data_IF_159175987289
#
_entry.id   IF_159175987289
#
_cell.length_a   1.000
_cell.length_b   1.000
_cell.length_c   1.000
_cell.angle_alpha   90.00
_cell.angle_beta   90.00
_cell.angle_gamma   90.00
#
_symmetry.space_group_name_H-M   'P 1'
#
loop_
_entity.id
_entity.type
_entity.pdbx_description
1 polymer ?
#
# COMPACT_ATOMS: atom_id res chain seq x y z
N UNK A 1 -20.19 -26.66 22.63
CA UNK A 1 -20.69 -26.58 21.63
C UNK A 1 -20.47 -25.12 21.23
N UNK A 2 -19.52 -25.19 19.94
CA UNK A 2 -19.04 -23.92 19.41
C UNK A 2 -20.58 -23.34 19.01
N UNK A 3 -21.18 -21.85 19.39
CA UNK A 3 -22.25 -21.04 19.01
C UNK A 3 -22.25 -20.90 17.60
N UNK A 4 -22.85 -21.33 16.56
CA UNK A 4 -22.74 -20.70 15.54
C UNK A 4 -23.18 -19.39 15.08
N UNK A 5 -22.60 -18.46 14.75
CA UNK A 5 -22.92 -16.83 14.56
C UNK A 5 -23.67 -16.70 13.66
N UNK A 6 -24.79 -15.57 13.90
CA UNK A 6 -25.83 -15.22 13.08
C UNK A 6 -24.61 -14.46 12.00
N UNK A 7 -25.69 -13.73 10.95
CA UNK A 7 -25.26 -13.20 10.01
C UNK A 7 -25.11 -12.02 10.04
N UNK A 8 -26.35 -11.75 11.05
CA UNK A 8 -26.09 -9.82 11.62
C UNK A 8 -24.78 -9.64 12.40
N UNK A 9 -24.84 -10.82 13.78
CA UNK A 9 -23.52 -10.94 14.60
C UNK A 9 -22.69 -10.70 13.53
N UNK A 10 -22.37 -11.45 12.95
CA UNK A 10 -20.97 -11.17 11.84
C UNK A 10 -20.59 -10.21 11.37
N UNK A 11 -21.99 -9.42 10.92
CA UNK A 11 -21.56 -7.42 10.56
C UNK A 11 -21.25 -6.88 11.40
N UNK A 12 -22.08 -7.16 12.53
CA UNK A 12 -21.67 -5.90 13.83
C UNK A 12 -20.32 -6.24 14.60
N UNK A 13 -19.96 -7.80 14.32
CA UNK A 13 -18.40 -7.66 14.72
C UNK A 13 -17.41 -7.25 13.66
N UNK A 14 -17.71 -7.45 12.51
CA UNK A 14 -16.96 -6.73 11.34
C UNK A 14 -16.95 -5.02 11.54
N UNK A 15 -18.26 -4.84 11.99
CA UNK A 15 -18.38 -2.72 12.07
C UNK A 15 -17.06 -2.40 12.98
N UNK A 16 -17.44 -3.51 14.59
CA UNK A 16 -16.51 -3.01 15.80
C UNK A 16 -14.91 -3.36 15.53
N UNK A 17 -14.75 -4.44 14.54
CA UNK A 17 -13.31 -4.80 13.93
C UNK A 17 -13.04 -3.49 13.20
N UNK A 18 -13.47 -2.85 12.06
CA UNK A 18 -13.20 -1.69 11.54
C UNK A 18 -13.15 -0.26 12.32
N UNK A 19 -13.78 -0.10 13.56
CA UNK A 19 -13.57 0.78 14.54
C UNK A 19 -12.39 0.56 15.39
N UNK A 20 -12.14 -0.35 15.88
CA UNK A 20 -10.87 -0.41 16.58
C UNK A 20 -9.72 -0.84 15.32
N UNK A 21 -9.43 -1.27 13.95
CA UNK A 21 -9.03 -0.50 12.94
C UNK A 21 -8.61 1.05 12.62
N UNK A 22 -9.62 1.59 12.66
CA UNK A 22 -9.56 3.04 12.77
C UNK A 22 -8.87 3.66 13.88
N UNK A 23 -8.96 3.84 14.47
CA UNK A 23 -8.25 3.50 16.55
C UNK A 23 -6.85 3.41 16.24
N UNK A 24 -6.14 2.34 15.59
CA UNK A 24 -5.21 1.97 15.75
C UNK A 24 -4.30 2.16 14.67
N UNK A 25 -5.22 2.47 13.35
CA UNK A 25 -4.35 3.39 12.54
C UNK A 25 -3.93 4.80 12.71
N UNK A 26 -5.03 5.80 13.33
CA UNK A 26 -4.81 7.08 13.71
C UNK A 26 -3.83 6.83 15.13
N UNK A 27 -3.59 6.50 15.93
CA UNK A 27 -2.99 6.59 17.07
C UNK A 27 -1.31 6.40 16.49
N UNK A 28 -0.94 5.41 15.64
CA UNK A 28 -0.09 5.32 15.05
C UNK A 28 0.39 6.97 14.18
N UNK A 29 -0.73 6.98 13.06
CA UNK A 29 -0.46 8.07 12.41
C UNK A 29 0.18 9.61 12.97
N UNK A 30 -0.80 9.75 14.26
CA UNK A 30 -0.37 10.96 15.18
C UNK A 30 0.99 10.68 16.24
N UNK A 31 0.96 9.12 16.41
CA UNK A 31 2.23 9.26 16.98
C UNK A 31 3.41 9.26 16.64
N UNK A 32 3.61 9.16 14.77
CA UNK A 32 4.34 9.07 13.82
C UNK A 32 4.62 10.69 14.07
N UNK A 33 3.43 11.44 13.80
CA UNK A 33 4.14 12.90 13.62
C UNK A 33 4.27 13.51 15.21
N UNK A 34 3.65 13.00 16.06
CA UNK A 34 4.27 13.87 17.41
C UNK A 34 5.80 13.49 17.58
N UNK A 35 5.95 12.25 17.63
CA UNK A 35 7.19 11.77 17.80
C UNK A 35 8.57 12.91 17.16
N UNK A 36 8.40 12.78 15.64
CA UNK A 36 9.18 13.59 14.87
C UNK A 36 8.92 14.90 15.12
N UNK A 37 7.94 15.48 15.06
CA UNK A 37 8.14 16.81 14.88
C UNK A 37 8.17 17.62 16.37
N UNK A 38 7.47 17.02 17.37
CA UNK A 38 7.34 17.63 18.59
C UNK A 38 8.59 17.17 19.89
N UNK A 39 8.96 15.99 19.28
CA UNK A 39 9.76 15.06 20.50
C UNK A 39 11.33 15.36 19.89
N UNK A 40 11.26 14.86 19.31
CA UNK A 40 12.74 14.66 18.08
C UNK A 40 12.97 15.85 17.24
N UNK A 41 11.76 16.79 16.63
CA UNK A 41 12.12 18.09 16.00
C UNK A 41 12.90 18.37 14.67
N UNK A 42 13.12 17.10 14.30
CA UNK A 42 13.59 16.64 12.67
C UNK A 42 12.69 15.29 12.36
N UNK A 43 13.27 15.93 10.96
CA UNK A 43 12.60 14.45 9.82
C UNK A 43 13.53 14.56 8.39
N UNK A 44 13.31 13.33 8.02
CA UNK A 44 14.11 12.85 6.89
C UNK A 44 13.10 13.36 5.91
N UNK A 45 13.57 14.09 4.75
CA UNK A 45 13.17 14.41 3.30
C UNK A 45 14.10 14.33 2.45
N UNK A 46 13.26 13.40 1.10
CA UNK A 46 13.75 13.22 0.77
C UNK A 46 13.21 13.91 -0.95
N UNK A 47 14.62 14.07 -1.69
CA UNK A 47 14.56 15.00 -2.87
C UNK A 47 13.36 14.17 -4.01
N UNK A 48 12.81 14.69 -4.57
CA UNK A 48 11.96 14.52 -5.55
C UNK A 48 12.67 15.09 -7.27
N UNK A 49 13.39 14.66 -8.20
CA UNK A 49 13.52 14.95 -9.52
C UNK A 49 13.19 14.90 -10.72
N UNK A 50 13.91 15.92 -11.42
CA UNK A 50 14.10 15.43 -12.92
C UNK A 50 15.26 15.40 -13.61
N UNK A 51 15.25 14.63 -14.53
CA UNK A 51 16.05 14.63 -15.81
C UNK A 51 16.22 15.86 -16.59
N UNK A 52 15.61 16.98 -16.91
CA UNK A 52 15.13 17.68 -18.03
C UNK A 52 16.79 18.04 -18.76
N UNK A 53 16.43 17.91 -19.98
CA UNK A 53 17.28 18.66 -21.17
C UNK A 53 17.82 19.48 -21.03
N UNK A 54 19.26 19.94 -20.79
CA UNK A 54 20.06 20.74 -20.30
C UNK A 54 20.65 21.51 -21.46
N UNK A 55 21.38 20.68 -21.99
CA UNK A 55 22.22 21.47 -23.64
C UNK A 55 21.72 20.61 -24.41
N UNK A 56 21.63 20.92 -25.84
CA UNK A 56 22.37 20.11 -27.40
C UNK A 56 23.15 21.12 -27.55
N UNK A 57 24.15 19.55 -28.41
CA UNK A 57 25.94 20.21 -28.66
C UNK A 57 25.02 20.09 -30.37
N UNK A 58 25.20 21.40 -31.30
CA UNK A 58 25.15 20.86 -32.26
C UNK A 58 26.00 20.21 -33.46
N UNK A 59 27.30 20.50 -33.21
CA UNK A 59 28.48 19.84 -33.68
C UNK A 59 28.37 18.20 -33.44
N UNK A 60 28.13 17.72 -31.80
CA UNK A 60 28.29 16.15 -31.76
C UNK A 60 26.81 15.83 -31.99
N UNK A 61 25.73 16.30 -32.35
CA UNK A 61 24.32 16.27 -32.43
C UNK A 61 23.86 15.56 -31.09
N UNK A 62 24.29 15.80 -29.46
CA UNK A 62 23.98 15.15 -28.30
C UNK A 62 23.28 16.32 -27.63
N UNK A 63 22.27 15.77 -27.20
CA UNK A 63 21.69 15.99 -26.02
C UNK A 63 22.40 15.46 -24.60
N UNK A 64 22.45 16.71 -23.82
CA UNK A 64 22.55 15.97 -22.14
C UNK A 64 21.52 16.51 -21.18
N UNK A 65 21.28 15.51 -19.92
CA UNK A 65 20.15 16.36 -18.93
C UNK A 65 20.97 16.39 -17.73
N UNK A 66 20.69 17.58 -17.06
CA UNK A 66 20.42 17.52 -15.61
C UNK A 66 20.08 17.60 -14.52
N UNK A 67 19.92 16.76 -13.20
CA UNK A 67 19.73 16.24 -12.42
C UNK A 67 18.90 17.82 -11.96
N UNK A 68 17.54 18.00 -11.48
CA UNK A 68 17.19 19.48 -10.92
C UNK A 68 16.24 18.51 -9.77
N UNK A 69 15.94 18.81 -8.52
CA UNK A 69 15.27 18.78 -7.39
C UNK A 69 14.28 19.83 -7.79
N UNK A 70 12.48 19.09 -7.27
CA UNK A 70 12.09 20.09 -8.00
C UNK A 70 11.24 20.19 -6.36
N UNK A 71 11.15 19.33 -5.58
CA UNK A 71 10.94 19.67 -4.37
C UNK A 71 11.24 18.52 -2.97
N UNK A 72 11.13 18.72 -2.04
CA UNK A 72 11.51 17.56 -0.96
C UNK A 72 9.90 17.15 -0.14
N UNK A 73 10.43 15.95 -0.09
CA UNK A 73 8.84 14.88 0.42
C UNK A 73 9.25 14.84 1.97
N UNK A 74 8.72 14.95 3.28
CA UNK A 74 9.20 14.90 4.27
C UNK A 74 8.49 13.68 5.04
N UNK A 75 9.88 12.52 5.17
CA UNK A 75 9.27 11.09 5.36
C UNK A 75 7.87 10.90 6.19
N UNK A 76 7.94 11.14 7.42
CA UNK A 76 6.89 11.00 8.68
C UNK A 76 5.63 11.44 7.88
N UNK A 77 5.23 12.70 7.11
CA UNK A 77 4.27 13.37 6.49
C UNK A 77 3.33 12.07 5.52
N UNK A 78 4.89 11.60 4.85
CA UNK A 78 4.29 10.00 3.61
C UNK A 78 4.19 9.11 4.63
N UNK A 79 4.60 8.61 5.30
CA UNK A 79 4.03 7.58 6.53
C UNK A 79 3.07 7.74 6.95
N UNK A 80 2.46 9.46 7.60
CA UNK A 80 1.24 9.21 8.56
C UNK A 80 0.24 9.22 7.51
N UNK A 81 0.45 9.74 6.00
CA UNK A 81 -0.56 9.54 4.97
C UNK A 81 -1.09 8.68 4.37
N UNK A 82 -0.52 7.39 4.58
CA UNK A 82 -0.83 6.30 4.59
C UNK A 82 -1.85 5.55 5.49
N UNK A 83 -1.34 5.63 6.47
CA UNK A 83 -2.05 5.32 7.78
C UNK A 83 -3.33 6.32 8.41
N UNK A 84 -3.42 7.42 7.72
CA UNK A 84 -4.37 8.48 7.81
C UNK A 84 -5.62 8.12 7.08
N UNK A 85 -5.36 7.83 5.64
CA UNK A 85 -6.08 6.89 4.37
C UNK A 85 -7.13 5.97 5.34
N UNK A 86 -5.84 5.34 5.75
CA UNK A 86 -6.59 3.77 6.22
C UNK A 86 -7.39 3.95 7.16
N UNK A 87 -7.31 4.81 8.24
CA UNK A 87 -8.23 5.29 9.34
C UNK A 87 -9.34 5.67 9.12
N UNK A 88 -9.31 6.59 7.57
CA UNK A 88 -10.29 7.59 7.21
C UNK A 88 -11.43 6.25 6.33
N UNK A 89 -10.51 5.96 6.08
CA UNK A 89 -11.53 4.13 5.50
C UNK A 89 -12.34 3.39 6.34
N UNK A 90 -11.65 3.10 7.45
CA UNK A 90 -12.12 2.12 8.33
C UNK A 90 -13.15 3.01 9.61
N UNK A 91 -13.14 4.58 9.30
CA UNK A 91 -14.06 5.29 10.43
C UNK A 91 -15.28 5.48 9.25
N UNK A 92 -14.90 5.79 7.95
CA UNK A 92 -16.24 6.33 7.25
C UNK A 92 -17.25 4.32 7.00
N UNK A 93 -16.56 2.84 7.04
CA UNK A 93 -16.91 1.87 6.78
C UNK A 93 -17.60 1.06 8.36
N UNK A 94 -17.10 1.76 9.38
CA UNK A 94 -17.67 1.77 10.71
C UNK A 94 -18.79 3.09 10.90
N UNK A 95 -18.81 3.69 10.40
CA UNK A 95 -19.70 4.82 10.72
C UNK A 95 -20.56 4.98 9.94
N UNK A 96 -20.50 6.45 8.94
CA UNK A 96 -21.42 7.20 7.97
C UNK A 96 -21.82 5.88 6.85
N UNK A 97 -21.19 5.33 6.39
CA UNK A 97 -21.12 4.18 5.37
C UNK A 97 -21.24 2.88 5.76
N UNK A 98 -21.50 2.63 6.44
CA UNK A 98 -21.43 0.90 7.36
C UNK A 98 -22.86 0.53 6.42
N UNK A 99 -23.81 1.26 6.16
CA UNK A 99 -24.93 0.24 5.52
C UNK A 99 -24.93 0.04 4.19
N UNK A 100 -23.92 0.83 3.30
CA UNK A 100 -23.84 0.44 2.20
C UNK A 100 -22.60 -0.66 2.30
N UNK A 101 -21.45 -0.03 2.69
CA UNK A 101 -20.53 -1.44 3.44
C UNK A 101 -21.53 -2.92 3.65
N UNK A 102 -21.97 -3.06 4.27
CA UNK A 102 -22.49 -4.34 4.84
C UNK A 102 -23.84 -4.64 3.59
N UNK A 103 -24.13 -4.10 2.64
CA UNK A 103 -24.52 -4.37 1.36
C UNK A 103 -23.66 -5.11 0.64
N UNK A 104 -22.69 -4.37 0.22
CA UNK A 104 -21.87 -4.77 -0.42
C UNK A 104 -20.89 -6.09 0.18
N UNK A 105 -21.13 -6.42 1.10
CA UNK A 105 -20.26 -7.43 2.04
C UNK A 105 -21.45 -8.91 1.72
N UNK A 106 -22.72 -8.60 1.40
CA UNK A 106 -24.23 -9.90 1.35
C UNK A 106 -24.09 -9.94 -0.07
N UNK A 107 -23.21 -8.94 -1.40
CA UNK A 107 -23.05 -9.71 -2.18
C UNK A 107 -21.99 -9.65 -2.69
N UNK A 108 -20.89 -10.21 -1.63
CA UNK A 108 -19.37 -10.56 -2.07
C UNK A 108 -18.58 -9.52 -2.58
N UNK A 109 -18.72 -8.33 -2.00
CA UNK A 109 -17.46 -7.30 -2.50
C UNK A 109 -17.54 -6.81 -1.45
N UNK A 110 -16.15 -5.28 -1.51
CA UNK A 110 -15.87 -4.76 -0.91
C UNK A 110 -15.27 -3.69 -1.37
N UNK A 111 -16.26 -2.66 -1.99
CA UNK A 111 -15.14 -1.47 -2.96
C UNK A 111 -14.08 -0.39 -2.31
N UNK A 112 -14.90 -0.03 -0.77
CA UNK A 112 -13.99 0.99 -0.02
C UNK A 112 -12.79 0.75 -0.10
N UNK A 113 -12.38 -0.91 0.37
CA UNK A 113 -11.26 -1.49 0.16
C UNK A 113 -10.20 -0.87 -0.74
N UNK A 114 -10.87 -1.49 -1.86
CA UNK A 114 -10.13 -1.31 -3.51
C UNK A 114 -9.37 0.23 -3.24
N UNK A 115 -10.38 1.12 -3.12
CA UNK A 115 -10.22 2.75 -3.39
C UNK A 115 -9.22 2.73 -2.12
N UNK A 116 -8.93 2.56 -0.96
CA UNK A 116 -8.42 2.34 -0.33
C UNK A 116 -6.76 2.16 -0.12
N UNK A 117 -6.95 1.10 -0.72
CA UNK A 117 -5.64 0.65 -1.29
C UNK A 117 -5.04 1.05 -2.16
N UNK A 118 -5.84 1.67 -3.20
CA UNK A 118 -5.38 2.23 -4.38
C UNK A 118 -4.82 3.50 -4.37
N UNK A 119 -4.99 3.91 -3.08
CA UNK A 119 -3.79 5.18 -2.63
C UNK A 119 -3.24 4.95 -1.71
N UNK A 120 -3.14 4.05 -0.65
CA UNK A 120 -2.34 4.23 0.61
C UNK A 120 -1.14 2.58 -0.09
N UNK A 121 -1.52 1.19 -0.64
CA UNK A 121 -0.35 1.25 -1.11
C UNK A 121 0.90 1.64 -2.01
N UNK A 122 -0.16 2.75 -3.42
CA UNK A 122 0.89 2.92 -4.12
C UNK A 122 1.36 4.07 -3.35
N UNK A 123 0.98 5.00 -2.18
CA UNK A 123 2.28 5.58 -1.52
C UNK A 123 3.00 4.95 -0.78
N UNK A 124 2.52 3.87 -0.04
CA UNK A 124 3.50 2.53 0.40
C UNK A 124 4.45 2.42 -0.59
N UNK A 125 4.05 2.15 -1.73
CA UNK A 125 5.20 1.78 -2.68
C UNK A 125 6.33 3.08 -3.56
N UNK A 126 5.48 4.21 -3.23
CA UNK A 126 6.47 5.42 -3.47
C UNK A 126 7.46 5.69 -2.53
N UNK A 127 6.87 5.60 -1.45
CA UNK A 127 7.75 5.64 -0.25
C UNK A 127 9.17 4.67 -0.08
N UNK A 128 8.94 3.29 -0.52
CA UNK A 128 9.78 2.39 -0.27
C UNK A 128 10.69 2.80 -1.82
N UNK A 129 10.03 2.64 -3.10
CA UNK A 129 11.22 3.57 -4.37
C UNK A 129 11.53 4.97 -3.89
N UNK A 130 11.67 5.71 -3.02
CA UNK A 130 12.34 6.74 -2.92
C UNK A 130 13.23 6.21 -1.96
N UNK A 131 12.98 5.52 -0.93
CA UNK A 131 14.43 4.98 0.21
C UNK A 131 15.32 4.17 -0.63
N UNK A 132 14.70 3.39 -1.89
CA UNK A 132 15.88 2.40 -2.71
C UNK A 132 16.43 3.52 -4.14
N UNK A 133 16.46 5.07 -4.17
CA UNK A 133 17.03 6.00 -4.58
C UNK A 133 15.94 5.89 -6.39
N UNK A 134 15.11 5.74 -6.08
CA UNK A 134 13.99 5.62 -7.05
C UNK A 134 12.77 7.03 -6.90
N UNK A 135 14.02 8.13 -7.66
CA UNK A 135 13.04 9.46 -6.97
C UNK A 135 13.01 10.30 -8.24
N UNK A 136 13.12 9.93 -9.32
CA UNK A 136 12.49 10.91 -10.61
C UNK A 136 10.73 10.59 -10.08
N UNK A 137 10.29 12.00 -10.69
CA UNK A 137 8.30 12.74 -10.57
C UNK A 137 7.76 11.69 -11.86
N UNK A 138 8.58 11.40 -12.66
CA UNK A 138 7.88 10.53 -13.91
C UNK A 138 8.05 8.74 -13.58
N UNK A 139 8.74 8.60 -13.03
CA UNK A 139 8.76 7.04 -12.52
C UNK A 139 8.31 6.93 -11.32
N UNK A 140 8.09 8.09 -10.44
CA UNK A 140 7.35 7.99 -8.86
C UNK A 140 5.84 7.62 -9.45
N UNK A 141 5.47 8.56 -10.51
CA UNK A 141 3.91 8.79 -10.86
C UNK A 141 3.40 7.38 -11.50
N UNK A 142 4.38 7.08 -12.36
CA UNK A 142 3.91 5.60 -13.20
C UNK A 142 3.71 4.49 -11.93
N UNK A 143 5.24 4.31 -11.14
CA UNK A 143 4.56 3.68 -10.30
C UNK A 143 3.75 3.32 -9.27
N UNK A 144 3.31 4.64 -8.78
CA UNK A 144 1.81 5.04 -8.29
C UNK A 144 0.51 4.54 -9.12
N UNK A 145 0.52 5.17 -10.02
CA UNK A 145 -0.61 4.67 -11.06
C UNK A 145 -0.56 3.38 -11.37
N UNK A 146 0.49 2.56 -11.44
CA UNK A 146 0.27 1.05 -11.86
C UNK A 146 -0.09 0.53 -10.59
N UNK A 147 0.39 0.67 -9.26
CA UNK A 147 0.22 0.30 -8.15
C UNK A 147 -1.28 0.40 -7.77
N UNK A 148 -2.16 1.60 -8.11
CA UNK A 148 -3.03 2.02 -7.73
C UNK A 148 -4.19 1.09 -8.64
N UNK A 149 -3.31 1.16 -10.06
CA UNK A 149 -4.22 -0.25 -11.35
C UNK A 149 -4.12 -1.86 -10.92
N UNK A 150 -3.12 -2.08 -9.87
CA UNK A 150 -3.54 -3.49 -9.45
C UNK A 150 -4.25 -3.60 -9.03
N UNK A 151 -4.87 -2.39 -7.42
CA UNK A 151 -6.02 -2.54 -6.69
C UNK A 151 -7.43 -2.84 -7.92
N UNK A 152 -7.44 -1.44 -8.41
CA UNK A 152 -8.54 -1.14 -9.21
C UNK A 152 -8.58 -2.99 -9.66
N UNK A 153 -8.03 -3.22 -10.87
CA UNK A 153 -7.61 -5.11 -11.17
C UNK A 153 -8.80 -5.47 -10.06
N UNK A 154 -8.07 -5.75 -8.25
CA UNK A 154 -9.16 -6.28 -7.94
C UNK A 154 -10.69 -5.97 -7.42
N UNK A 155 -10.71 -4.63 -7.47
CA UNK A 155 -12.12 -4.07 -7.67
C UNK A 155 -12.93 -4.92 -9.11
N UNK A 156 -12.31 -4.84 -10.07
CA UNK A 156 -12.70 -5.44 -11.49
C UNK A 156 -13.02 -6.46 -11.19
N UNK A 157 -12.02 -7.81 -10.50
CA UNK A 157 -11.99 -8.85 -10.15
C UNK A 157 -13.74 -9.43 -9.16
N UNK A 158 -14.00 -8.63 -8.31
CA UNK A 158 -15.01 -8.61 -7.78
C UNK A 158 -16.53 -8.38 -8.45
N UNK A 159 -16.33 -7.16 -9.22
CA UNK A 159 -17.40 -6.24 -9.96
C UNK A 159 -17.86 -7.56 -11.31
N UNK A 160 -16.90 -8.31 -11.70
CA UNK A 160 -16.85 -9.26 -13.23
C UNK A 160 -17.70 -10.31 -12.72
N UNK A 161 -17.13 -10.38 -11.63
CA UNK A 161 -17.65 -12.11 -10.83
C UNK A 161 -19.10 -11.72 -10.20
N UNK A 162 -19.77 -11.19 -9.96
CA UNK A 162 -21.07 -11.12 -9.69
C UNK A 162 -21.27 -11.56 -10.84
N UNK A 163 -21.05 -11.85 -12.03
CA UNK A 163 -22.07 -11.65 -13.14
C UNK A 163 -22.12 -12.64 -14.06
N UNK A 164 -20.70 -13.50 -13.69
CA UNK A 164 -20.40 -14.69 -14.73
C UNK A 164 -20.84 -16.33 -14.07
N UNK A 165 -20.88 -17.28 -14.53
CA UNK A 165 -21.00 -18.24 -13.89
C UNK A 165 -19.93 -19.20 -13.42
N UNK A 166 -18.72 -19.00 -14.38
CA UNK A 166 -17.54 -19.18 -13.56
C UNK A 166 -16.21 -18.16 -13.42
N UNK A 167 -15.49 -18.42 -12.41
CA UNK A 167 -14.62 -17.49 -12.12
C UNK A 167 -13.71 -16.91 -13.49
N UNK A 168 -13.95 -15.57 -13.87
CA UNK A 168 -13.26 -15.29 -14.85
C UNK A 168 -11.93 -14.46 -13.87
N UNK A 169 -10.92 -15.01 -13.91
CA UNK A 169 -9.48 -14.32 -13.81
C UNK A 169 -8.42 -13.20 -14.55
N UNK A 170 -9.18 -12.78 -15.29
CA UNK A 170 -8.54 -11.87 -16.23
C UNK A 170 -8.22 -10.73 -15.18
N UNK A 171 -8.79 -9.92 -14.33
CA UNK A 171 -8.91 -9.01 -13.89
C UNK A 171 -7.72 -9.63 -12.81
N UNK A 172 -8.00 -10.21 -11.91
CA UNK A 172 -6.84 -10.84 -10.96
C UNK A 172 -5.42 -11.07 -11.99
N UNK A 173 -5.31 -11.96 -13.30
CA UNK A 173 -3.85 -11.81 -13.55
C UNK A 173 -3.21 -10.46 -14.08
N UNK A 174 -4.33 -9.58 -14.56
CA UNK A 174 -3.59 -8.26 -14.95
C UNK A 174 -3.45 -7.63 -13.56
N UNK A 175 -4.26 -7.61 -12.47
CA UNK A 175 -3.78 -7.03 -11.01
C UNK A 175 -1.99 -7.65 -11.09
N UNK A 176 -2.10 -8.79 -11.40
CA UNK A 176 -0.66 -9.99 -10.83
C UNK A 176 0.32 -9.06 -11.27
N UNK A 177 0.35 -8.81 -12.90
CA UNK A 177 0.80 -8.11 -13.79
C UNK A 177 1.25 -6.71 -13.48
N UNK A 178 0.25 -5.80 -13.31
CA UNK A 178 0.75 -4.60 -12.53
C UNK A 178 1.35 -4.32 -11.49
N UNK A 179 1.05 -5.07 -10.45
CA UNK A 179 1.56 -5.63 -9.37
C UNK A 179 2.92 -5.84 -8.83
N UNK A 180 3.57 -6.33 -9.64
CA UNK A 180 5.04 -7.25 -10.20
C UNK A 180 5.88 -6.17 -10.51
N UNK A 181 5.31 -5.39 -11.28
CA UNK A 181 6.11 -3.55 -11.97
C UNK A 181 6.75 -3.31 -10.81
N UNK A 182 5.68 -2.62 -10.03
CA UNK A 182 7.35 -1.72 -8.98
C UNK A 182 8.28 -2.82 -8.12
N UNK A 183 7.47 -3.52 -8.20
CA UNK A 183 8.98 -4.68 -7.30
C UNK A 183 9.77 -5.14 -8.35
N UNK A 184 9.97 -5.13 -9.50
CA UNK A 184 11.10 -5.53 -10.65
C UNK A 184 11.50 -4.05 -10.49
N UNK A 185 11.14 -2.98 -10.46
CA UNK A 185 11.97 -1.84 -10.42
C UNK A 185 12.97 -1.45 -9.07
N UNK A 186 12.30 -1.97 -7.94
CA UNK A 186 12.62 -1.83 -6.52
C UNK A 186 14.02 -2.73 -6.59
N UNK A 187 13.81 -4.14 -6.88
CA UNK A 187 14.62 -4.89 -6.97
C UNK A 187 16.41 -4.92 -7.56
N UNK A 188 15.82 -3.63 -8.85
CA UNK A 188 17.04 -3.83 -9.76
C UNK A 188 17.60 -2.33 -9.02
N UNK A 189 17.38 -1.24 -8.63
CA UNK A 189 18.16 -0.58 -7.23
C UNK A 189 18.78 -1.41 -6.30
N UNK A 190 17.61 -2.11 -5.83
CA UNK A 190 18.15 -2.83 -4.46
C UNK A 190 19.55 -3.43 -4.76
N UNK A 191 19.43 -4.06 -5.55
CA UNK A 191 20.67 -5.31 -5.78
C UNK A 191 21.92 -4.61 -6.64
N UNK A 192 21.24 -3.57 -7.61
CA UNK A 192 22.52 -3.28 -8.22
C UNK A 192 23.46 -2.11 -7.43
N UNK A 193 22.76 -1.37 -6.90
CA UNK A 193 23.27 -0.71 -5.58
C UNK A 193 24.11 -1.50 -4.54
N UNK A 194 23.42 -2.36 -4.55
CA UNK A 194 23.71 -3.51 -3.06
C UNK A 194 24.68 -4.61 -3.51
N UNK A 195 25.12 -4.56 -5.44
CA UNK A 195 26.60 -4.66 -5.47
C UNK A 195 27.77 -3.92 -4.90
N UNK A 196 27.76 -3.15 -4.45
CA UNK A 196 28.66 -1.75 -3.93
C UNK A 196 28.68 -1.41 -2.59
N UNK A 197 27.50 -2.26 -1.97
CA UNK A 197 27.43 -1.75 -0.01
C UNK A 197 26.81 -0.90 0.00
N UNK A 198 26.42 -0.18 -0.69
CA UNK A 198 25.40 1.27 -0.13
C UNK A 198 24.32 1.29 0.09
N UNK A 199 23.48 0.40 -0.13
CA UNK A 199 21.99 0.12 0.94
C UNK A 199 22.32 -0.10 2.25
N UNK A 200 21.46 0.62 2.96
CA UNK A 200 21.08 0.69 4.46
C UNK A 200 20.57 -1.06 4.60
N UNK A 201 20.83 -2.01 5.54
CA UNK A 201 20.38 -2.80 5.96
C UNK A 201 18.64 -2.71 6.31
N UNK A 202 18.36 -1.85 6.96
CA UNK A 202 16.86 -1.60 7.12
C UNK A 202 16.08 -1.58 5.85
N UNK A 203 16.50 -1.29 4.74
CA UNK A 203 16.09 -1.10 3.78
C UNK A 203 15.94 -2.41 2.85
N UNK A 204 16.59 -3.29 2.76
CA UNK A 204 16.36 -4.80 2.58
C UNK A 204 15.41 -5.66 3.59
N UNK A 205 15.26 -5.02 4.79
CA UNK A 205 14.38 -5.74 5.44
C UNK A 205 12.81 -5.23 5.10
N UNK A 206 12.58 -3.90 5.00
CA UNK A 206 11.19 -3.62 4.40
C UNK A 206 11.11 -3.81 3.38
N UNK A 207 12.06 -4.39 1.96
CA UNK A 207 11.66 -5.04 0.73
C UNK A 207 11.38 -6.45 1.24
N UNK A 208 12.25 -7.01 2.12
CA UNK A 208 11.51 -8.82 1.88
C UNK A 208 9.94 -8.76 3.06
N UNK A 209 9.75 -7.48 3.79
CA UNK A 209 8.86 -7.97 4.76
C UNK A 209 7.48 -7.30 4.25
N UNK A 210 7.80 -6.48 3.63
CA UNK A 210 6.50 -5.72 2.27
C UNK A 210 6.42 -6.61 1.04
N UNK A 211 7.26 -7.27 0.55
CA UNK A 211 7.39 -8.35 -0.22
C UNK A 211 6.30 -8.83 0.17
N UNK A 212 6.30 -9.58 1.40
CA UNK A 212 5.75 -10.82 1.68
C UNK A 212 4.49 -10.48 2.07
N UNK A 213 3.89 -9.71 2.92
CA UNK A 213 2.34 -8.87 2.99
C UNK A 213 1.78 -8.75 1.78
N UNK A 214 2.23 -7.34 0.25
CA UNK A 214 1.91 -7.64 -0.51
C UNK A 214 1.54 -9.05 -1.41
N UNK A 215 1.92 -10.00 -1.33
CA UNK A 215 1.99 -10.96 -2.17
C UNK A 215 0.81 -11.52 -1.41
N UNK A 216 1.07 -12.09 0.19
CA UNK A 216 -0.13 -12.43 0.61
C UNK A 216 -1.66 -11.49 0.22
N UNK A 217 -1.82 -10.32 0.14
CA UNK A 217 -2.74 -9.69 -0.87
C UNK A 217 -3.33 -10.34 -1.46
N UNK A 218 -2.49 -10.39 -2.77
CA UNK A 218 -3.09 -11.44 -4.00
C UNK A 218 -3.46 -12.44 -3.55
N UNK A 219 -2.61 -13.36 -2.78
CA UNK A 219 -2.98 -15.02 -2.26
C UNK A 219 -4.22 -14.94 -1.25
N UNK A 220 -5.12 -13.95 -0.70
CA UNK A 220 -6.20 -14.06 -0.31
C UNK A 220 -7.15 -13.71 -0.92
N UNK A 221 -7.04 -13.00 -1.87
CA UNK A 221 -7.81 -12.90 -3.15
C UNK A 221 -8.23 -14.33 -3.78
N UNK A 222 -7.19 -14.78 -4.09
CA UNK A 222 -6.85 -16.14 -5.30
C UNK A 222 -7.92 -17.19 -3.99
N UNK A 223 -7.57 -17.04 -2.55
CA UNK A 223 -7.68 -18.19 -1.72
C UNK A 223 -9.69 -17.88 -1.93
N UNK A 224 -9.80 -17.08 -1.54
CA UNK A 224 -11.20 -16.43 -1.77
C UNK A 224 -11.96 -16.80 -3.10
N UNK A 225 -11.60 -16.68 -4.05
CA UNK A 225 -12.29 -16.79 -5.46
C UNK A 225 -11.66 -18.65 -5.55
N UNK A 226 -11.10 -19.12 -5.28
CA UNK A 226 -10.87 -21.05 -5.20
C UNK A 226 -12.13 -21.43 -4.31
N UNK A 227 -12.58 -20.34 -3.14
CA UNK A 227 -13.37 -21.18 -2.04
C UNK A 227 -12.43 -22.18 -1.27
N UNK A 228 -11.56 -22.28 -1.02
CA UNK A 228 -10.83 -23.10 -0.47
C UNK A 228 -10.95 -22.90 1.01
N UNK A 229 -10.90 -23.77 2.14
CA UNK A 229 -10.79 -24.04 3.37
C UNK A 229 -11.94 -23.25 4.03
N UNK A 230 -11.37 -22.11 4.80
CA UNK A 230 -12.04 -21.08 5.50
C UNK A 230 -12.96 -19.95 4.41
N UNK A 231 -11.92 -19.42 3.35
CA UNK A 231 -11.99 -18.64 2.34
C UNK A 231 -13.30 -18.93 1.56
N UNK A 232 -14.04 -19.80 1.69
CA UNK A 232 -15.36 -20.23 1.45
C UNK A 232 -16.92 -18.84 2.03
N UNK A 233 -16.32 -18.39 2.82
CA UNK A 233 -17.17 -17.29 3.44
C UNK A 233 -16.46 -16.00 3.21
N UNK A 234 -16.87 -15.22 2.63
CA UNK A 234 -16.27 -14.53 2.17
C UNK A 234 -16.06 -12.88 3.21
N UNK A 235 -17.09 -12.91 4.21
CA UNK A 235 -16.19 -12.20 5.41
C UNK A 235 -14.99 -12.90 6.37
N UNK A 236 -14.72 -13.86 6.07
CA UNK A 236 -13.37 -14.49 6.27
C UNK A 236 -12.27 -13.97 5.38
N UNK A 237 -12.22 -13.72 4.30
CA UNK A 237 -11.64 -12.96 3.65
C UNK A 237 -11.56 -11.91 3.39
N UNK A 238 -12.55 -10.80 3.51
CA UNK A 238 -12.68 -9.62 4.31
C UNK A 238 -11.64 -9.29 5.29
N UNK A 239 -11.93 -10.53 6.60
CA UNK A 239 -11.07 -10.11 8.01
C UNK A 239 -9.31 -10.50 7.43
N UNK A 240 -8.93 -11.07 6.84
CA UNK A 240 -8.38 -11.31 6.26
C UNK A 240 -7.14 -9.86 5.93
N UNK A 241 -8.23 -9.11 5.03
CA UNK A 241 -7.65 -8.09 4.25
C UNK A 241 -7.06 -6.71 5.34
N UNK A 242 -8.22 -6.86 6.15
CA UNK A 242 -8.39 -5.84 7.35
C UNK A 242 -6.87 -5.77 8.76
N UNK A 243 -6.57 -7.48 8.46
CA UNK A 243 -5.60 -7.57 9.34
C UNK A 243 -4.56 -7.41 8.61
N UNK A 244 -3.97 -7.91 7.13
CA UNK A 244 -3.27 -7.69 6.32
C UNK A 244 -2.95 -6.19 6.65
N UNK A 245 -3.78 -5.40 6.19
CA UNK A 245 -3.58 -4.13 5.99
C UNK A 245 -3.03 -3.50 6.99
N UNK A 246 -3.52 -3.65 8.37
CA UNK A 246 -3.08 -2.91 9.74
C UNK A 246 -1.29 -3.77 9.97
N UNK A 247 -1.78 -4.90 9.40
CA UNK A 247 0.16 -5.44 10.30
C UNK A 247 0.93 -4.95 8.96
N UNK A 248 1.01 -4.63 7.54
CA UNK A 248 1.70 -4.33 6.42
C UNK A 248 2.02 -2.48 6.72
N UNK A 249 0.80 -1.85 6.93
CA UNK A 249 1.41 -0.64 7.03
C UNK A 249 1.70 -0.49 8.47
N UNK A 250 1.63 -0.62 9.57
CA UNK A 250 2.53 -0.73 10.46
C UNK A 250 3.66 -1.39 10.65
N UNK A 251 3.90 -2.41 10.03
CA UNK A 251 5.56 -2.54 9.54
C UNK A 251 5.98 -1.89 8.52
N UNK A 252 5.67 -1.04 7.76
CA UNK A 252 6.62 -0.20 7.16
C UNK A 252 6.65 1.05 7.81
N UNK A 253 5.58 1.41 8.68
CA UNK A 253 5.98 2.82 9.11
C UNK A 253 6.48 2.90 10.34
N UNK A 254 7.06 1.72 11.33
CA UNK A 254 7.60 1.60 11.73
C UNK A 254 9.19 0.94 11.49
N UNK A 255 9.16 0.62 10.34
CA UNK A 255 10.53 0.32 9.91
C UNK A 255 11.25 1.68 9.26
N UNK A 256 10.22 2.28 8.58
CA UNK A 256 10.82 3.48 7.76
C UNK A 256 11.30 4.33 9.03
N UNK A 257 10.43 4.66 9.92
CA UNK A 257 10.58 5.17 10.97
C UNK A 257 11.58 4.92 12.09
N UNK A 258 12.05 3.74 12.02
CA UNK A 258 13.19 3.33 12.89
C UNK A 258 14.76 3.03 12.51
N UNK A 259 14.39 3.26 10.89
CA UNK A 259 15.42 3.12 10.05
C UNK A 259 15.99 4.40 10.00
N UNK A 260 15.21 5.56 9.56
CA UNK A 260 15.52 7.07 9.26
C UNK A 260 15.16 7.87 9.80
N UNK A 261 14.63 7.87 11.14
CA UNK A 261 13.99 8.60 11.87
C UNK A 261 14.37 8.48 13.56
N UNK A 262 14.28 7.72 14.13
CA UNK A 262 15.30 7.07 15.53
C UNK A 262 16.74 7.32 15.35
N UNK A 263 17.71 7.55 14.47
CA UNK A 263 19.07 7.68 15.06
C UNK A 263 19.16 9.10 14.43
N UNK A 264 17.91 10.15 14.69
CA UNK A 264 18.23 11.59 14.79
C UNK A 264 17.85 12.12 16.33
N UNK A 265 17.75 11.07 17.37
CA UNK A 265 16.77 11.65 18.13
C UNK A 265 18.36 10.56 19.42
#
# INVERSE_FOLDING_TARGET
>A
MVKVQTDEEKFLSLRRFNAAMFILHLIQAIAILVITYLIIQQDVSLPVRSYFLSNYDPVTQVVTESAQTLFEMPLAILVAGFLFFSAFDHLIIAGPLYKRYRAGLKEGHNYFRWYEYAFSSSLMIVVICMLVGIREISSLIAIFSITACMNLFGLLMEKINQRTEKVDWTAYIYGCFAGLIPWAAIAIYLFGAGAEGNVPDFVYWIFLTIAIFYFSFAFNMFLQYKRVGRWKDYLFGERVYIILSLVAKTALAWQVWAGTLAPLG
#
